data_IF_611857096592
#
_entry.id   IF_611857096592
#
_cell.length_a   1.000
_cell.length_b   1.000
_cell.length_c   1.000
_cell.angle_alpha   90.00
_cell.angle_beta   90.00
_cell.angle_gamma   90.00
#
_symmetry.space_group_name_H-M   'P 1'
#
loop_
_entity.id
_entity.type
_entity.pdbx_description
1 polymer ?
#
# COMPACT_ATOMS: atom_id res chain seq x y z
N UNK A 1 4.99 -3.99 -15.89
CA UNK A 1 6.59 -4.02 -15.59
C UNK A 1 6.93 -5.49 -15.64
N UNK A 2 6.40 -6.44 -15.15
CA UNK A 2 6.49 -7.93 -15.74
C UNK A 2 6.42 -8.37 -16.71
N UNK A 3 4.89 -8.27 -17.42
CA UNK A 3 4.60 -8.51 -18.80
C UNK A 3 5.50 -7.52 -19.84
N UNK A 4 5.97 -6.60 -19.51
CA UNK A 4 6.40 -5.30 -20.45
C UNK A 4 7.64 -4.58 -19.72
N UNK A 5 8.93 -5.25 -19.80
CA UNK A 5 10.10 -4.88 -19.04
C UNK A 5 10.67 -3.40 -19.41
N UNK A 6 10.20 -3.14 -20.43
CA UNK A 6 10.54 -1.60 -21.42
C UNK A 6 9.33 -0.35 -21.11
N UNK A 7 8.34 -1.01 -20.37
CA UNK A 7 7.61 0.30 -20.06
C UNK A 7 8.16 1.41 -19.38
N UNK A 8 7.51 2.83 -20.19
CA UNK A 8 8.10 4.13 -19.16
C UNK A 8 7.36 4.21 -18.37
N UNK A 9 7.63 5.29 -18.15
CA UNK A 9 7.21 6.12 -16.20
C UNK A 9 5.57 6.37 -17.09
N UNK A 10 5.04 6.93 -17.94
CA UNK A 10 4.38 7.29 -18.48
C UNK A 10 3.43 6.33 -18.79
N UNK A 11 3.76 4.88 -19.28
CA UNK A 11 2.97 3.70 -19.26
C UNK A 11 2.28 2.97 -17.62
N UNK A 12 3.46 3.78 -16.58
CA UNK A 12 3.24 3.52 -14.98
C UNK A 12 2.21 4.51 -14.68
N UNK A 13 2.20 5.73 -14.65
CA UNK A 13 1.41 6.86 -14.61
C UNK A 13 0.07 6.25 -15.31
N UNK A 14 -0.17 5.62 -16.60
CA UNK A 14 -1.80 5.31 -16.91
C UNK A 14 -2.28 4.59 -15.76
N UNK A 15 -1.79 3.78 -14.87
CA UNK A 15 -2.17 3.02 -13.83
C UNK A 15 -2.38 3.43 -12.49
N UNK A 16 -1.04 4.22 -12.12
CA UNK A 16 -0.87 4.96 -11.12
C UNK A 16 -0.93 6.41 -10.91
N UNK A 17 -1.96 6.78 -11.20
CA UNK A 17 -2.45 8.29 -11.70
C UNK A 17 -2.00 9.40 -10.16
N UNK A 18 -1.91 8.64 -9.11
CA UNK A 18 -1.51 9.33 -8.32
C UNK A 18 -1.06 9.01 -6.58
N UNK A 19 -0.95 9.19 -5.76
CA UNK A 19 -0.66 8.55 -4.31
C UNK A 19 -1.95 8.40 -3.39
N UNK A 20 -2.08 7.27 -3.02
CA UNK A 20 -3.43 6.85 -1.87
C UNK A 20 -3.13 7.64 -0.71
N UNK A 21 -4.18 7.86 -0.41
CA UNK A 21 -4.38 8.58 1.06
C UNK A 21 -5.63 8.05 1.70
N UNK A 22 -5.63 7.72 3.15
CA UNK A 22 -6.82 7.13 3.82
C UNK A 22 -7.65 7.92 4.01
N UNK A 23 -8.02 9.09 3.35
CA UNK A 23 -8.73 9.49 3.49
C UNK A 23 -9.58 10.00 2.04
N UNK A 24 -11.03 10.68 1.65
CA UNK A 24 -11.73 10.87 0.69
C UNK A 24 -11.68 11.84 0.00
N UNK A 25 -10.66 13.13 0.73
CA UNK A 25 -10.46 14.40 0.23
C UNK A 25 -9.48 14.16 -0.97
N UNK A 26 -9.70 15.15 -2.26
CA UNK A 26 -9.18 14.94 -3.33
C UNK A 26 -7.68 15.58 -3.55
N UNK A 27 -7.22 15.08 -4.41
CA UNK A 27 -5.88 15.37 -4.62
C UNK A 27 -6.41 16.97 -5.71
N UNK A 28 -5.89 18.29 -5.25
CA UNK A 28 -6.06 19.22 -6.79
C UNK A 28 -4.70 19.26 -7.00
N UNK A 29 -3.61 18.65 -7.07
CA UNK A 29 -2.34 18.79 -7.89
C UNK A 29 -2.10 18.48 -9.28
N UNK A 30 -1.81 19.84 -10.39
CA UNK A 30 -1.61 19.35 -11.79
C UNK A 30 -1.11 17.84 -11.95
N UNK A 31 -1.54 17.16 -12.85
CA UNK A 31 -1.27 16.13 -13.33
C UNK A 31 0.77 16.06 -13.53
N UNK A 32 0.63 17.13 -14.48
CA UNK A 32 2.66 17.62 -14.44
C UNK A 32 3.23 17.37 -13.05
N UNK A 33 2.86 18.26 -12.13
CA UNK A 33 3.76 18.38 -11.06
C UNK A 33 3.55 16.94 -10.26
N UNK A 34 2.13 16.09 -10.61
CA UNK A 34 2.64 14.11 -10.09
C UNK A 34 3.40 13.90 -10.90
N UNK A 35 3.40 14.00 -12.05
CA UNK A 35 4.21 13.25 -12.79
C UNK A 35 6.10 13.69 -12.59
N UNK A 36 6.48 14.96 -12.70
CA UNK A 36 7.62 15.22 -12.21
C UNK A 36 8.15 14.67 -10.76
N UNK A 37 7.01 14.80 -9.71
CA UNK A 37 7.01 14.44 -8.45
C UNK A 37 7.64 12.56 -8.45
N UNK A 38 6.46 11.77 -9.60
CA UNK A 38 7.59 10.06 -9.78
C UNK A 38 8.74 10.57 -10.60
N UNK A 39 8.75 10.80 -11.51
CA UNK A 39 9.70 10.97 -11.98
C UNK A 39 11.06 11.16 -11.08
N UNK A 40 11.24 12.37 -10.83
CA UNK A 40 12.71 12.96 -9.45
C UNK A 40 12.30 12.15 -8.07
N UNK A 41 11.16 11.83 -7.71
CA UNK A 41 11.27 11.31 -5.89
C UNK A 41 10.94 12.20 -5.37
N UNK A 42 10.87 13.54 -5.71
CA UNK A 42 10.53 15.23 -4.73
C UNK A 42 9.93 16.03 -5.45
N UNK A 43 9.13 16.14 -4.31
CA UNK A 43 7.68 17.21 -5.19
C UNK A 43 6.55 17.52 -3.47
N UNK A 44 5.45 17.95 -4.59
CA UNK A 44 4.29 18.33 -3.37
C UNK A 44 3.21 17.98 -3.72
N UNK A 45 2.47 17.14 -2.67
CA UNK A 45 0.89 17.09 -3.19
C UNK A 45 0.09 18.27 -2.48
N UNK A 46 -0.84 18.54 -3.03
CA UNK A 46 -1.75 19.28 -2.40
C UNK A 46 -3.41 18.59 -2.59
N UNK A 47 -3.99 18.63 -1.30
CA UNK A 47 -5.04 18.26 -0.77
C UNK A 47 -5.98 18.95 -0.77
N UNK A 48 -7.45 18.89 -1.05
CA UNK A 48 -8.83 19.69 -0.29
C UNK A 48 -9.45 18.96 -0.15
N UNK A 49 -10.48 19.21 1.16
CA UNK A 49 -11.56 18.49 1.73
C UNK A 49 -12.46 18.75 0.68
N UNK A 50 -13.32 18.08 0.54
CA UNK A 50 -14.65 17.31 0.01
C UNK A 50 -16.04 18.04 0.60
N UNK A 51 -16.49 18.52 -0.28
CA UNK A 51 -18.09 19.22 0.46
C UNK A 51 -18.74 19.45 -0.55
N UNK A 52 -20.02 19.42 -0.41
CA UNK A 52 -21.50 19.00 -0.88
C UNK A 52 -22.30 20.31 -0.06
N UNK A 53 -23.31 20.77 -0.44
CA UNK A 53 -24.39 21.29 -0.59
C UNK A 53 -25.27 20.55 0.17
N UNK A 54 -26.59 20.63 1.47
CA UNK A 54 -27.36 20.09 1.88
C UNK A 54 -28.33 20.81 2.68
N UNK A 55 -29.86 20.70 2.23
CA UNK A 55 -30.65 22.10 2.88
C UNK A 55 -30.25 23.07 2.90
N UNK A 56 -29.45 23.68 2.38
CA UNK A 56 -28.92 25.39 1.91
C UNK A 56 -27.85 25.43 3.19
N UNK A 57 -27.31 24.10 3.64
CA UNK A 57 -26.05 24.07 4.22
C UNK A 57 -24.56 23.81 3.35
N UNK A 58 -23.66 24.09 4.56
CA UNK A 58 -22.55 23.47 3.64
C UNK A 58 -22.09 22.15 4.39
N UNK A 59 -21.97 21.27 3.32
CA UNK A 59 -21.65 19.79 4.62
C UNK A 59 -19.80 19.60 4.20
N UNK A 60 -19.15 19.45 4.86
CA UNK A 60 -17.71 18.96 4.60
C UNK A 60 -17.81 17.30 5.11
N UNK A 61 -17.32 16.81 4.04
CA UNK A 61 -17.49 15.27 4.03
C UNK A 61 -16.53 14.85 4.47
N UNK A 62 -14.94 15.08 3.91
CA UNK A 62 -13.80 14.60 3.67
C UNK A 62 -12.90 15.37 4.15
N UNK A 63 -11.65 15.33 4.55
CA UNK A 63 -10.63 16.32 5.40
C UNK A 63 -9.79 15.84 4.63
N UNK A 64 -8.35 16.53 4.35
CA UNK A 64 -6.82 16.29 4.24
C UNK A 64 -6.24 15.31 5.44
N UNK A 65 -5.21 14.63 4.67
CA UNK A 65 -4.75 13.38 5.52
C UNK A 65 -4.00 14.16 6.78
N UNK A 66 -4.17 13.51 8.07
CA UNK A 66 -3.70 14.30 9.30
C UNK A 66 -4.30 16.17 9.39
N UNK A 67 -5.27 15.84 9.08
CA UNK A 67 -6.08 17.02 9.62
C UNK A 67 -7.23 16.62 10.52
N UNK A 68 -7.06 17.58 11.41
CA UNK A 68 -7.62 17.77 12.64
C UNK A 68 -8.91 18.41 12.66
N UNK A 69 -10.71 17.63 12.31
CA UNK A 69 -11.92 18.41 12.57
C UNK A 69 -12.15 19.56 13.83
N UNK A 70 -11.53 19.12 14.74
CA UNK A 70 -11.42 20.05 16.00
C UNK A 70 -10.79 21.19 15.64
N UNK A 71 -9.46 21.18 14.79
CA UNK A 71 -8.84 22.29 14.39
C UNK A 71 -9.06 23.03 13.18
N UNK A 72 -9.83 22.36 12.78
CA UNK A 72 -10.66 23.59 11.32
C UNK A 72 -11.69 24.08 11.83
N UNK A 73 -12.74 23.48 12.94
CA UNK A 73 -13.47 23.55 13.44
C UNK A 73 -12.95 25.25 14.09
N UNK A 74 -12.24 25.55 14.89
CA UNK A 74 -11.55 26.59 15.65
C UNK A 74 -10.86 27.28 15.14
N UNK A 75 -10.39 27.50 13.43
CA UNK A 75 -9.77 28.51 13.21
C UNK A 75 -10.96 28.78 12.02
N UNK A 76 -11.79 28.41 11.69
CA UNK A 76 -12.82 28.76 10.87
C UNK A 76 -14.21 29.61 12.29
N UNK A 77 -13.94 29.08 13.99
CA UNK A 77 -14.73 30.20 14.58
C UNK A 77 -13.99 31.07 14.84
N UNK A 78 -12.33 31.13 15.33
CA UNK A 78 -11.74 32.24 15.37
C UNK A 78 -11.48 33.49 13.97
N UNK A 79 -12.06 33.00 12.89
CA UNK A 79 -12.23 33.90 11.65
C UNK A 79 -13.99 34.44 11.88
N UNK A 80 -15.00 33.86 12.47
CA UNK A 80 -16.22 34.24 12.44
C UNK A 80 -16.42 35.25 14.11
N UNK A 81 -15.32 35.11 14.94
CA UNK A 81 -14.71 36.03 16.04
C UNK A 81 -14.50 37.08 15.43
N UNK A 82 -13.58 37.12 14.61
CA UNK A 82 -12.45 38.51 14.23
C UNK A 82 -13.25 39.04 13.38
N UNK A 83 -14.83 38.57 12.88
CA UNK A 83 -15.60 39.71 11.76
C UNK A 83 -15.56 39.10 10.42
N UNK A 84 -13.83 38.72 9.84
CA UNK A 84 -13.69 38.01 8.72
C UNK A 84 -14.54 36.96 7.86
N UNK A 85 -15.57 36.55 8.88
CA UNK A 85 -16.55 35.54 7.92
C UNK A 85 -18.04 35.99 8.00
N UNK A 86 -18.18 36.73 7.75
CA UNK A 86 -19.71 37.30 8.14
C UNK A 86 -21.09 36.98 7.51
N UNK A 87 -20.42 35.95 6.28
CA UNK A 87 -21.71 35.28 5.56
C UNK A 87 -22.21 34.24 6.39
N UNK A 88 -20.97 33.67 7.14
CA UNK A 88 -21.19 32.38 7.98
C UNK A 88 -22.06 33.01 9.49
N UNK A 89 -23.40 32.07 9.61
CA UNK A 89 -23.94 32.51 11.17
C UNK A 89 -23.39 31.82 11.92
N UNK A 90 -22.80 30.03 11.70
CA UNK A 90 -22.94 28.88 12.65
C UNK A 90 -21.88 27.83 12.40
N UNK A 91 -21.07 27.09 13.03
CA UNK A 91 -20.27 26.36 12.44
C UNK A 91 -20.67 24.89 13.84
N UNK A 92 -21.11 23.63 12.87
CA UNK A 92 -21.38 22.57 13.99
C UNK A 92 -20.30 21.51 13.51
N UNK A 93 -20.15 20.66 14.75
CA UNK A 93 -19.68 19.48 14.48
C UNK A 93 -20.80 18.46 14.35
N UNK A 94 -20.97 17.44 13.48
CA UNK A 94 -22.23 16.57 13.71
C UNK A 94 -21.38 15.29 13.23
N UNK A 95 -20.03 14.92 13.18
CA UNK A 95 -19.63 13.49 13.00
C UNK A 95 -20.59 12.56 14.31
N UNK A 96 -20.51 11.44 13.48
CA UNK A 96 -21.39 10.09 13.91
C UNK A 96 -20.38 9.18 13.97
N UNK A 97 -20.87 7.67 14.19
CA UNK A 97 -20.19 6.68 13.45
C UNK A 97 -20.30 6.31 12.45
N UNK A 98 -21.00 6.84 11.64
CA UNK A 98 -21.38 6.50 10.16
C UNK A 98 -20.53 7.60 9.29
N UNK A 99 -20.81 8.51 9.89
CA UNK A 99 -20.06 9.94 8.94
C UNK A 99 -19.35 10.29 10.06
N UNK A 100 -17.86 9.61 10.25
CA UNK A 100 -16.75 10.14 11.19
C UNK A 100 -16.32 11.56 10.68
N UNK A 101 -16.71 11.88 9.42
CA UNK A 101 -16.26 13.80 9.31
C UNK A 101 -17.21 14.08 8.70
N UNK A 102 -17.87 14.84 9.97
CA UNK A 102 -19.23 15.90 9.16
C UNK A 102 -19.22 17.26 9.69
N UNK A 103 -18.58 17.82 9.10
CA UNK A 103 -18.42 19.49 9.39
C UNK A 103 -19.67 20.38 8.90
N UNK A 104 -20.26 20.82 9.54
CA UNK A 104 -21.61 22.11 9.22
C UNK A 104 -21.23 23.20 9.09
N UNK A 105 -21.65 23.74 7.94
CA UNK A 105 -21.51 25.32 8.17
C UNK A 105 -22.59 26.35 7.98
N UNK A 106 -23.26 27.04 8.26
CA UNK A 106 -24.90 27.36 8.11
C UNK A 106 -24.20 28.37 7.27
N UNK A 107 -24.41 28.93 6.03
CA UNK A 107 -24.62 30.14 5.71
C UNK A 107 -25.80 31.47 6.62
N UNK A 108 -25.39 32.24 6.80
CA UNK A 108 -26.24 33.40 7.09
C UNK A 108 -27.77 33.82 6.30
N UNK A 109 -27.96 33.43 4.80
CA UNK A 109 -28.72 33.45 4.13
C UNK A 109 -28.09 32.37 2.67
N UNK A 110 -29.26 32.04 1.76
CA UNK A 110 -29.25 31.59 0.98
C UNK A 110 -28.68 32.18 -0.53
N UNK A 111 -28.25 33.58 -0.23
CA UNK A 111 -27.74 34.22 -1.17
C UNK A 111 -26.44 34.46 -1.29
N UNK A 112 -25.96 33.67 -0.03
CA UNK A 112 -24.12 33.45 0.05
C UNK A 112 -23.63 32.71 -0.92
N UNK A 113 -22.43 33.28 -1.87
CA UNK A 113 -21.77 32.57 -2.65
C UNK A 113 -20.75 31.35 -2.05
N UNK A 114 -21.78 30.19 -2.12
CA UNK A 114 -20.78 29.30 -1.47
C UNK A 114 -19.45 28.66 -1.86
N UNK A 115 -19.13 28.93 -2.90
CA UNK A 115 -17.79 28.79 -3.68
C UNK A 115 -16.92 29.63 -3.45
N UNK A 116 -17.11 30.76 -3.07
CA UNK A 116 -16.44 32.06 -2.95
C UNK A 116 -15.59 32.28 -1.30
N UNK A 117 -17.35 31.32 -0.94
CA UNK A 117 -16.98 31.40 0.82
C UNK A 117 -15.67 30.22 1.29
N UNK A 118 -16.02 29.45 0.38
CA UNK A 118 -14.59 27.38 -0.02
C UNK A 118 -13.89 27.98 -0.05
N UNK A 119 -13.48 28.58 -1.43
CA UNK A 119 -12.33 29.46 -1.59
C UNK A 119 -11.19 30.05 -0.93
N UNK A 120 -12.17 31.09 -0.05
CA UNK A 120 -11.70 31.43 1.03
C UNK A 120 -10.92 30.67 2.22
N UNK A 121 -11.96 29.40 2.60
CA UNK A 121 -11.65 28.70 3.67
C UNK A 121 -10.47 28.01 3.25
N UNK A 122 -10.55 27.47 1.98
CA UNK A 122 -9.34 26.65 1.99
C UNK A 122 -8.56 27.36 1.54
N UNK A 123 -7.94 28.80 1.49
CA UNK A 123 -7.06 29.38 1.48
C UNK A 123 -6.32 29.65 3.08
N UNK A 124 -7.06 29.67 3.52
CA UNK A 124 -6.95 30.61 5.32
C UNK A 124 -7.00 29.58 6.07
N UNK A 125 -7.52 28.16 6.10
CA UNK A 125 -7.83 26.80 7.17
C UNK A 125 -6.85 25.65 6.46
N UNK A 126 -6.81 24.81 7.48
CA UNK A 126 -5.90 23.42 7.34
C UNK A 126 -7.38 22.44 5.81
N UNK A 127 -8.35 23.19 5.75
CA UNK A 127 -8.85 22.89 4.36
C UNK A 127 -8.44 22.08 3.38
N UNK A 128 -7.44 22.67 3.00
CA UNK A 128 -6.65 22.40 1.79
C UNK A 128 -4.84 22.73 2.49
N UNK A 129 -4.53 21.46 2.36
CA UNK A 129 -3.01 21.02 3.03
C UNK A 129 -2.18 20.59 1.94
N UNK A 130 -0.52 21.13 2.14
CA UNK A 130 0.61 20.67 0.72
C UNK A 130 1.32 19.64 1.53
N UNK A 131 1.60 18.17 1.06
CA UNK A 131 2.07 17.25 1.41
C UNK A 131 3.62 17.83 0.90
N UNK A 132 4.48 17.41 1.47
CA UNK A 132 5.99 17.37 0.61
C UNK A 132 6.28 16.22 0.92
N UNK A 133 6.78 15.72 -0.27
CA UNK A 133 7.00 14.10 -0.65
C UNK A 133 8.56 14.34 -1.08
N UNK A 134 8.97 12.77 -0.28
CA UNK A 134 10.63 13.01 -0.76
C UNK A 134 10.57 11.35 -0.35
N UNK A 135 10.69 10.58 -1.60
CA UNK A 135 10.89 9.19 -2.08
C UNK A 135 12.60 8.57 -1.71
N UNK A 136 12.69 8.86 -0.32
CA UNK A 136 14.31 8.70 0.10
C UNK A 136 13.54 7.19 0.48
N UNK A 137 14.58 5.49 0.07
CA UNK A 137 14.31 4.95 0.26
C UNK A 137 15.93 3.90 0.26
N UNK A 138 16.03 2.85 0.71
CA UNK A 138 17.16 1.75 0.69
C UNK A 138 16.72 1.37 -0.35
N UNK A 139 17.55 1.40 -1.39
CA UNK A 139 17.72 0.20 -2.60
C UNK A 139 18.33 -1.10 -2.48
N UNK A 140 18.72 -1.49 -3.53
CA UNK A 140 18.84 -2.73 -3.43
C UNK A 140 20.90 -2.99 -3.54
N UNK A 141 21.29 -1.94 -3.54
CA UNK A 141 22.96 -1.80 -2.74
C UNK A 141 22.85 -1.24 -1.17
N UNK A 142 21.78 -1.35 -0.80
CA UNK A 142 21.38 -1.26 1.25
C UNK A 142 21.83 0.59 1.26
N UNK A 143 21.56 1.33 0.10
CA UNK A 143 22.44 2.78 -0.16
C UNK A 143 20.69 3.74 0.45
N UNK A 144 20.67 4.43 1.26
CA UNK A 144 19.34 4.84 0.92
C UNK A 144 19.55 6.32 -0.25
N UNK A 145 18.95 6.26 -0.87
CA UNK A 145 18.63 7.08 -2.02
C UNK A 145 17.22 7.60 -2.33
N UNK A 146 17.15 9.21 -3.11
CA UNK A 146 15.82 9.52 -3.67
C UNK A 146 15.51 8.75 -4.88
N UNK A 147 14.50 8.05 -4.81
CA UNK A 147 14.43 7.67 -6.21
C UNK A 147 12.91 7.74 -6.60
N UNK A 148 12.74 8.21 -8.41
CA UNK A 148 11.52 7.82 -8.99
C UNK A 148 10.75 6.43 -8.82
N UNK A 149 9.38 6.80 -8.93
CA UNK A 149 8.60 5.49 -8.81
C UNK A 149 8.79 4.68 -9.44
N UNK A 150 9.40 4.84 -11.03
CA UNK A 150 9.90 3.58 -11.66
C UNK A 150 10.85 2.70 -11.58
N UNK A 151 11.87 3.59 -11.03
CA UNK A 151 12.81 2.79 -10.19
C UNK A 151 12.81 2.00 -9.59
N UNK A 152 11.83 2.55 -8.24
CA UNK A 152 11.31 1.86 -6.88
C UNK A 152 10.26 0.63 -7.41
N UNK A 153 9.88 0.77 -8.62
CA UNK A 153 8.76 -0.51 -8.76
C UNK A 153 9.86 -1.60 -9.50
N UNK A 154 11.14 -1.16 -10.37
CA UNK A 154 11.70 -2.33 -10.91
C UNK A 154 12.77 -2.93 -10.05
N UNK A 155 13.09 -1.85 -8.95
CA UNK A 155 14.33 -2.54 -7.78
C UNK A 155 13.43 -3.14 -6.92
N UNK A 156 11.92 -3.22 -6.58
CA UNK A 156 11.49 -3.88 -6.36
C UNK A 156 11.05 -5.38 -6.67
N UNK A 157 10.71 -5.09 -8.01
CA UNK A 157 10.60 -6.84 -8.52
C UNK A 157 11.56 -7.34 -8.79
N UNK A 158 12.26 -6.85 -9.05
CA UNK A 158 13.75 -7.77 -8.74
C UNK A 158 14.35 -8.11 -7.27
N UNK A 159 13.95 -7.49 -6.33
CA UNK A 159 14.15 -7.92 -5.25
C UNK A 159 12.54 -8.95 -4.93
N UNK A 160 11.68 -9.14 -5.06
CA UNK A 160 10.36 -9.68 -5.06
C UNK A 160 10.86 -11.17 -5.76
N UNK A 161 11.13 -11.07 -7.40
CA UNK A 161 11.45 -11.97 -7.67
C UNK A 161 12.53 -12.78 -7.25
N UNK A 162 13.83 -12.44 -6.71
CA UNK A 162 14.44 -13.40 -5.77
C UNK A 162 14.42 -14.02 -5.11
N UNK A 163 13.56 -12.98 -4.15
CA UNK A 163 12.85 -13.69 -3.00
C UNK A 163 11.91 -14.76 -3.18
N UNK A 164 10.85 -14.78 -3.95
CA UNK A 164 10.25 -15.26 -3.96
C UNK A 164 10.86 -17.14 -5.09
N UNK A 165 11.64 -16.93 -5.54
CA UNK A 165 12.50 -17.81 -6.14
C UNK A 165 13.48 -18.70 -5.20
N UNK A 166 13.62 -18.47 -4.25
CA UNK A 166 14.33 -18.72 -2.75
C UNK A 166 13.18 -19.69 -2.14
N UNK A 167 11.58 -18.45 -1.95
CA UNK A 167 11.16 -19.25 -1.35
C UNK A 167 10.52 -20.39 -2.01
N UNK A 168 10.37 -20.50 -3.23
CA UNK A 168 10.16 -21.87 -3.94
C UNK A 168 11.17 -22.90 -3.89
N UNK A 169 12.27 -22.41 -4.50
CA UNK A 169 13.24 -23.55 -4.08
C UNK A 169 13.42 -24.21 -2.47
N UNK A 170 13.64 -23.75 -1.66
CA UNK A 170 13.66 -24.62 -0.03
C UNK A 170 12.69 -25.21 -0.29
N UNK A 171 11.16 -24.88 -0.75
CA UNK A 171 9.49 -25.65 -0.58
C UNK A 171 9.61 -26.83 -1.57
N UNK A 172 10.51 -26.65 -2.66
CA UNK A 172 10.75 -27.68 -3.82
C UNK A 172 11.70 -28.85 -3.00
N UNK A 173 13.11 -28.39 -2.46
CA UNK A 173 13.93 -28.99 -1.69
C UNK A 173 13.36 -30.36 -1.04
N UNK A 174 12.06 -29.62 0.62
CA UNK A 174 11.50 -30.39 1.21
C UNK A 174 10.78 -31.86 0.60
N UNK A 175 9.84 -30.96 -0.40
CA UNK A 175 9.29 -31.81 -1.24
C UNK A 175 9.65 -33.29 -1.68
N UNK A 176 11.04 -32.69 -2.19
CA UNK A 176 11.72 -33.96 -3.26
C UNK A 176 12.68 -34.84 -2.21
N UNK A 177 13.16 -34.30 -0.72
CA UNK A 177 13.70 -34.85 0.36
C UNK A 177 12.37 -35.75 0.72
N UNK A 178 11.19 -35.56 0.85
CA UNK A 178 10.16 -36.09 0.96
C UNK A 178 9.75 -37.36 0.05
N UNK A 179 9.96 -36.82 -1.32
CA UNK A 179 10.03 -38.09 -2.24
C UNK A 179 10.66 -39.14 -2.04
N UNK A 180 11.89 -38.65 -2.21
CA UNK A 180 13.07 -39.78 -1.88
C UNK A 180 12.85 -40.61 -1.13
N UNK A 181 12.40 -39.91 0.53
CA UNK A 181 12.51 -41.53 1.40
C UNK A 181 11.04 -42.03 1.03
N UNK A 182 9.98 -41.73 0.71
CA UNK A 182 8.90 -42.23 -0.24
C UNK A 182 9.46 -43.39 -0.88
N UNK A 183 10.16 -43.13 -1.96
CA UNK A 183 10.67 -43.90 -3.08
C UNK A 183 11.15 -45.08 -2.54
N UNK A 184 11.65 -44.88 -1.59
CA UNK A 184 12.68 -46.15 -0.77
C UNK A 184 11.71 -47.16 -0.14
N UNK A 185 10.95 -46.39 0.62
CA UNK A 185 9.65 -46.84 1.35
C UNK A 185 8.54 -47.94 0.39
N UNK A 186 8.40 -47.25 -0.98
CA UNK A 186 7.97 -47.84 -2.03
C UNK A 186 8.69 -49.41 -2.27
N UNK A 187 9.80 -49.43 -2.54
CA UNK A 187 10.74 -50.18 -3.08
C UNK A 187 10.97 -51.54 -1.99
N UNK A 188 11.03 -50.83 -0.55
CA UNK A 188 10.69 -51.74 0.63
C UNK A 188 9.52 -52.86 0.58
N UNK A 189 8.20 -51.77 0.17
CA UNK A 189 7.05 -52.27 0.18
C UNK A 189 6.99 -53.68 -0.43
N UNK A 190 7.17 -53.36 -2.19
CA UNK A 190 7.63 -54.09 -3.41
C UNK A 190 8.38 -55.48 -3.42
N UNK A 191 9.17 -55.49 -2.50
CA UNK A 191 10.01 -56.47 -1.86
C UNK A 191 9.92 -56.87 -0.61
N UNK A 192 8.98 -56.61 0.17
CA UNK A 192 8.78 -56.58 1.66
C UNK A 192 9.34 -58.07 2.35
N UNK A 193 8.82 -59.65 1.59
CA UNK A 193 9.51 -60.47 1.84
C UNK A 193 10.93 -60.46 1.41
N UNK A 194 11.41 -60.46 0.52
CA UNK A 194 13.25 -59.95 0.40
C UNK A 194 13.77 -59.44 1.73
N UNK A 195 13.01 -58.11 1.96
CA UNK A 195 13.37 -57.24 2.78
C UNK A 195 13.59 -58.16 4.32
N UNK A 196 12.45 -58.60 4.43
CA UNK A 196 12.47 -59.22 5.87
C UNK A 196 13.78 -60.72 6.18
N UNK A 197 13.77 -61.09 5.13
CA UNK A 197 14.40 -62.23 4.64
C UNK A 197 15.75 -61.42 5.33
N UNK A 198 16.72 -60.40 4.51
CA UNK A 198 17.58 -59.83 4.73
C UNK A 198 18.24 -59.11 6.43
N UNK A 199 17.11 -58.89 7.05
CA UNK A 199 16.69 -58.25 7.88
C UNK A 199 16.90 -59.01 8.96
N UNK A 200 16.29 -60.52 8.98
CA UNK A 200 16.75 -61.87 9.48
C UNK A 200 17.89 -62.71 9.43
N UNK A 201 18.81 -62.51 8.37
CA UNK A 201 19.05 -63.22 8.11
C UNK A 201 21.29 -62.63 8.07
N UNK A 202 21.56 -61.54 7.90
CA UNK A 202 22.33 -60.84 7.89
C UNK A 202 22.79 -59.95 8.94
N UNK A 203 24.20 -59.70 9.41
CA UNK A 203 24.80 -59.24 9.91
C UNK A 203 24.60 -57.95 10.16
N UNK A 204 24.85 -57.32 8.94
CA UNK A 204 24.64 -55.79 8.77
C UNK A 204 23.57 -55.47 7.40
N UNK A 205 22.41 -55.63 7.78
CA UNK A 205 21.47 -55.49 7.14
C UNK A 205 21.10 -54.19 5.69
N UNK A 206 21.81 -53.14 6.60
CA UNK A 206 21.84 -51.81 6.30
C UNK A 206 22.36 -51.79 4.83
N UNK A 207 23.71 -52.38 5.05
CA UNK A 207 24.30 -52.21 3.55
C UNK A 207 24.20 -53.15 2.47
N UNK A 208 23.46 -54.39 2.87
CA UNK A 208 22.66 -55.79 1.78
C UNK A 208 21.41 -54.59 1.66
N UNK A 209 20.74 -53.63 2.35
CA UNK A 209 19.76 -53.38 1.43
C UNK A 209 19.84 -52.32 0.44
N UNK A 210 21.07 -50.99 0.91
CA UNK A 210 21.43 -50.54 0.34
C UNK A 210 22.23 -51.16 -1.18
N UNK A 211 23.08 -51.92 -1.18
CA UNK A 211 23.49 -52.49 -2.22
C UNK A 211 22.72 -53.26 -2.75
N UNK A 212 21.58 -54.05 -2.69
CA UNK A 212 20.48 -55.03 -3.14
C UNK A 212 19.76 -53.92 -3.85
N UNK A 213 18.90 -52.93 -3.43
CA UNK A 213 17.92 -52.26 -3.68
C UNK A 213 18.11 -50.65 -4.22
N UNK A 214 19.92 -50.84 -4.27
CA UNK A 214 20.12 -49.15 -4.57
C UNK A 214 19.59 -47.92 -4.03
N UNK A 215 19.83 -48.54 -2.87
CA UNK A 215 18.99 -47.44 -1.77
C UNK A 215 20.21 -46.38 -1.05
N UNK A 216 19.69 -45.24 -1.09
CA UNK A 216 20.71 -43.94 -0.50
C UNK A 216 20.65 -44.58 1.45
N UNK A 217 21.71 -43.98 1.42
CA UNK A 217 21.69 -43.92 3.15
C UNK A 217 20.74 -43.31 3.95
N UNK A 218 20.30 -42.51 3.38
CA UNK A 218 19.01 -41.62 3.93
C UNK A 218 17.20 -42.46 3.54
N UNK A 219 17.17 -43.49 2.55
CA UNK A 219 16.35 -44.16 2.84
C UNK A 219 16.13 -45.40 3.40
#
# INVERSE_FOLDING_TARGET
LLDNPKAGLDDVLNIIQGPDFPTEAEIISPKDDIRKMYETGRGSIKMRATWHKEDGEIIISALPHQSSPSKIIAQIAEQMTAKKLPMVEDIRDEADYENPVRIVLVPRSNRVDTDALMAHLFATTDLEKSYRVNMNMIGLDHKPAVKGLLQVLTEWLTFRRTTVTRRLQHRLDKVLARLHILDGLMIAFLNIDEVIEIIRTEDEPKQVLMARFNLSDEQ
#
